data_IF_157649943635
#
_entry.id   IF_157649943635
#
_cell.length_a   1.000
_cell.length_b   1.000
_cell.length_c   1.000
_cell.angle_alpha   90.00
_cell.angle_beta   90.00
_cell.angle_gamma   90.00
#
_symmetry.space_group_name_H-M   'P 1'
#
loop_
_entity.id
_entity.type
_entity.pdbx_description
1 polymer ?
#
# COMPACT_ATOMS: atom_id res chain seq x y z
N UNK A 1 39.36 9.99 14.51
CA UNK A 1 39.68 8.83 14.07
C UNK A 1 38.15 8.46 13.91
N UNK A 2 38.27 7.81 12.41
CA UNK A 2 37.54 7.18 11.08
C UNK A 2 36.74 6.07 11.84
N UNK A 3 35.53 5.53 12.06
CA UNK A 3 35.25 4.29 12.99
C UNK A 3 34.91 3.69 11.43
N UNK A 4 35.78 2.88 10.66
CA UNK A 4 35.50 2.15 9.68
C UNK A 4 34.15 1.14 10.02
N UNK A 5 32.93 1.25 9.46
CA UNK A 5 31.74 0.66 9.48
C UNK A 5 32.30 -0.54 8.71
N UNK A 6 32.31 -1.77 9.63
CA UNK A 6 32.72 -3.17 9.23
C UNK A 6 31.16 -4.15 7.85
N UNK A 7 31.40 -3.55 6.76
CA UNK A 7 30.43 -4.58 5.72
C UNK A 7 30.41 -6.17 6.35
N UNK A 8 29.27 -5.69 7.19
CA UNK A 8 28.56 -7.29 7.32
C UNK A 8 27.16 -7.79 6.85
N UNK A 9 27.71 -7.57 5.51
CA UNK A 9 26.90 -9.22 4.85
C UNK A 9 27.50 -10.05 4.33
N UNK A 10 27.43 -11.07 4.88
CA UNK A 10 28.03 -12.83 4.25
C UNK A 10 27.09 -12.38 3.00
N UNK A 11 27.27 -12.83 1.66
CA UNK A 11 26.40 -13.17 0.77
C UNK A 11 25.20 -14.13 1.35
N UNK A 12 24.33 -13.78 1.53
CA UNK A 12 23.42 -15.11 1.97
C UNK A 12 22.90 -15.81 0.93
N UNK A 13 23.71 -17.13 0.79
CA UNK A 13 23.49 -18.02 -0.45
C UNK A 13 21.71 -18.72 -0.14
N UNK A 14 20.95 -18.16 -0.89
CA UNK A 14 19.45 -18.24 -0.58
C UNK A 14 19.25 -20.00 -1.17
N UNK A 15 18.40 -20.68 -1.22
CA UNK A 15 18.04 -22.10 -1.62
C UNK A 15 17.44 -21.85 -2.79
N UNK A 16 17.24 -22.65 -3.92
CA UNK A 16 17.10 -22.81 -5.23
C UNK A 16 15.26 -22.28 -4.67
N UNK A 17 14.59 -23.03 -3.97
CA UNK A 17 12.99 -22.87 -4.03
C UNK A 17 13.02 -21.35 -3.27
N UNK A 18 13.64 -21.02 -2.45
CA UNK A 18 13.60 -19.14 -1.37
C UNK A 18 13.57 -18.52 -2.65
N UNK A 19 14.45 -18.54 -3.42
CA UNK A 19 14.88 -17.71 -5.12
C UNK A 19 13.54 -18.12 -6.06
N UNK A 20 12.92 -19.05 -6.02
CA UNK A 20 11.44 -19.63 -7.16
C UNK A 20 10.35 -18.79 -6.51
N UNK A 21 10.33 -18.98 -5.10
CA UNK A 21 9.38 -18.42 -4.55
C UNK A 21 8.88 -16.68 -4.84
N UNK A 22 10.00 -15.88 -4.74
CA UNK A 22 10.24 -14.52 -4.95
C UNK A 22 9.93 -14.33 -6.12
N UNK A 23 10.74 -14.77 -6.86
CA UNK A 23 10.44 -14.73 -8.81
C UNK A 23 9.28 -15.26 -8.75
N UNK A 24 8.82 -16.27 -8.57
CA UNK A 24 7.34 -16.18 -9.14
C UNK A 24 6.50 -14.88 -8.58
N UNK A 25 6.34 -14.28 -7.25
CA UNK A 25 5.81 -13.54 -6.90
C UNK A 25 6.35 -12.35 -7.32
N UNK A 26 7.48 -11.53 -7.84
CA UNK A 26 8.03 -10.17 -8.82
C UNK A 26 7.21 -10.54 -9.74
N UNK A 27 7.29 -11.85 -10.64
CA UNK A 27 6.86 -11.80 -12.13
C UNK A 27 5.13 -11.81 -12.01
N UNK A 28 4.89 -12.30 -10.89
CA UNK A 28 2.86 -12.28 -10.79
C UNK A 28 2.41 -10.32 -10.63
N UNK A 29 3.47 -9.82 -9.65
CA UNK A 29 3.69 -8.29 -9.58
C UNK A 29 3.81 -7.69 -10.46
N UNK A 30 4.74 -7.57 -11.11
CA UNK A 30 5.09 -7.04 -12.56
C UNK A 30 4.03 -7.23 -13.50
N UNK A 31 3.52 -8.78 -14.17
CA UNK A 31 2.23 -8.70 -15.20
C UNK A 31 0.71 -8.34 -14.82
N UNK A 32 0.97 -7.81 -13.21
CA UNK A 32 -0.98 -7.68 -12.61
C UNK A 32 -0.62 -6.23 -12.03
N UNK A 33 -0.11 -5.40 -11.86
CA UNK A 33 -0.07 -4.40 -11.09
C UNK A 33 -1.19 -2.95 -12.05
N UNK A 34 -0.70 -2.94 -13.03
CA UNK A 34 -0.94 -1.49 -14.12
C UNK A 34 -2.61 -1.38 -14.23
N UNK A 35 -3.39 -2.16 -14.72
CA UNK A 35 -4.80 -2.24 -14.31
C UNK A 35 -5.33 -1.78 -12.98
N UNK A 36 -5.08 -2.14 -11.83
CA UNK A 36 -5.54 -1.53 -10.53
C UNK A 36 -4.66 -0.50 -10.43
N UNK A 37 -3.62 0.01 -10.64
CA UNK A 37 -3.26 1.57 -10.82
C UNK A 37 -3.99 2.59 -11.03
N UNK A 38 -4.36 2.20 -12.59
CA UNK A 38 -5.28 2.86 -13.54
C UNK A 38 -6.77 2.86 -13.17
N UNK A 39 -7.31 1.96 -12.50
CA UNK A 39 -8.71 2.02 -11.66
C UNK A 39 -8.02 3.23 -10.17
N UNK A 40 -7.53 3.05 -9.55
CA UNK A 40 -7.47 3.63 -8.52
C UNK A 40 -7.24 4.82 -8.55
N UNK A 41 -6.47 5.18 -9.93
CA UNK A 41 -6.08 6.79 -10.57
C UNK A 41 -7.44 7.65 -10.59
N UNK A 42 -8.33 6.33 -11.65
CA UNK A 42 -9.22 7.07 -12.27
C UNK A 42 -10.36 7.14 -11.47
N UNK A 43 -10.55 5.98 -10.16
CA UNK A 43 -11.94 6.53 -9.01
C UNK A 43 -11.09 7.83 -8.32
N UNK A 44 -9.92 7.95 -8.02
CA UNK A 44 -10.19 9.37 -7.23
C UNK A 44 -9.60 10.96 -8.08
N UNK A 45 -9.89 10.31 -9.32
CA UNK A 45 -9.99 11.55 -10.57
C UNK A 45 -12.02 11.70 -10.55
N UNK A 46 -12.74 10.70 -10.94
CA UNK A 46 -13.64 10.83 -10.58
C UNK A 46 -14.40 11.14 -9.34
N UNK A 47 -14.11 10.74 -8.31
CA UNK A 47 -14.52 11.51 -7.05
C UNK A 47 -13.69 13.09 -7.33
N UNK A 48 -12.62 13.38 -7.62
CA UNK A 48 -12.60 14.83 -7.29
C UNK A 48 -13.71 15.78 -8.57
N UNK A 49 -14.00 14.98 -9.42
CA UNK A 49 -15.29 15.59 -10.72
C UNK A 49 -16.48 15.66 -9.92
N UNK A 50 -17.01 14.83 -8.90
CA UNK A 50 -18.35 14.99 -8.82
C UNK A 50 -18.57 15.60 -7.43
N UNK A 51 -17.33 16.58 -6.71
CA UNK A 51 -17.43 17.18 -5.89
C UNK A 51 -17.86 18.44 -6.59
N UNK A 52 -18.74 19.33 -6.14
CA UNK A 52 -19.14 20.83 -6.27
C UNK A 52 -18.53 21.77 -6.05
N UNK A 53 -18.02 22.66 -6.17
CA UNK A 53 -17.76 24.07 -5.93
C UNK A 53 -18.18 24.41 -4.53
N UNK A 54 -19.82 24.30 -4.56
CA UNK A 54 -20.16 25.25 -3.11
C UNK A 54 -19.71 23.90 -1.73
N UNK A 55 -19.67 23.02 -1.83
CA UNK A 55 -19.83 22.09 -0.90
C UNK A 55 -18.03 22.24 -0.31
N UNK A 56 -17.35 21.80 -1.48
CA UNK A 56 -15.58 22.39 -0.93
C UNK A 56 -15.92 23.79 -0.50
N UNK A 57 -16.37 25.01 -0.71
CA UNK A 57 -16.50 25.81 -0.30
C UNK A 57 -16.98 26.29 1.32
N UNK A 58 -18.20 25.29 1.19
CA UNK A 58 -18.65 24.82 2.74
C UNK A 58 -18.52 24.24 3.77
N UNK A 59 -17.24 23.37 3.33
CA UNK A 59 -16.20 23.00 3.84
C UNK A 59 -14.92 23.74 4.67
N UNK A 60 -14.84 24.65 3.65
CA UNK A 60 -13.55 25.63 4.23
C UNK A 60 -13.61 26.55 4.84
N UNK A 61 -15.35 27.29 4.85
CA UNK A 61 -15.64 28.32 5.71
C UNK A 61 -16.36 28.19 7.51
N UNK A 62 -16.56 26.58 7.40
CA UNK A 62 -16.71 25.73 8.65
C UNK A 62 -18.22 25.97 8.97
N UNK A 63 -19.21 25.44 7.62
CA UNK A 63 -20.69 25.30 7.46
C UNK A 63 -20.76 24.06 6.82
N UNK A 64 -19.82 23.29 7.30
CA UNK A 64 -19.86 21.64 6.86
C UNK A 64 -18.73 20.73 7.30
N UNK A 65 -18.59 19.80 8.23
CA UNK A 65 -16.89 19.02 8.94
C UNK A 65 -17.33 18.01 7.47
N UNK A 66 -15.45 18.33 7.10
CA UNK A 66 -15.10 17.22 6.62
C UNK A 66 -15.53 16.04 7.09
N UNK A 67 -15.62 15.34 8.22
CA UNK A 67 -16.19 13.86 8.21
C UNK A 67 -17.61 13.77 7.53
N UNK A 68 -18.27 14.04 7.24
CA UNK A 68 -19.56 14.14 6.50
C UNK A 68 -18.99 13.43 5.31
N UNK A 69 -18.49 13.65 4.54
CA UNK A 69 -17.93 12.98 3.59
C UNK A 69 -17.43 11.66 3.55
N UNK A 70 -16.88 11.44 4.88
CA UNK A 70 -16.41 9.57 5.14
C UNK A 70 -17.60 8.59 4.82
N UNK A 71 -18.66 9.31 5.20
CA UNK A 71 -19.86 7.98 4.86
C UNK A 71 -20.39 8.17 3.12
N UNK A 72 -20.02 8.76 1.88
CA UNK A 72 -19.82 9.06 0.94
C UNK A 72 -18.75 7.83 0.23
N UNK A 73 -17.61 8.55 0.88
CA UNK A 73 -16.78 8.11 0.39
C UNK A 73 -16.21 6.79 0.72
N UNK A 74 -16.82 6.07 1.74
CA UNK A 74 -17.11 4.67 2.39
C UNK A 74 -17.67 3.52 1.48
N UNK A 75 -18.91 4.42 1.05
CA UNK A 75 -20.21 3.87 -0.08
C UNK A 75 -19.06 3.69 -1.55
N UNK A 76 -18.46 4.67 -1.93
CA UNK A 76 -17.68 4.63 -3.33
C UNK A 76 -16.56 3.64 -3.31
N UNK A 77 -15.69 3.68 -2.21
CA UNK A 77 -14.75 2.46 -1.95
C UNK A 77 -15.17 1.65 -1.88
N UNK A 78 -16.47 1.34 -1.04
CA UNK A 78 -16.87 -0.13 -0.98
C UNK A 78 -17.16 -0.59 -2.26
N UNK A 79 -17.85 0.11 -3.09
CA UNK A 79 -18.52 -0.62 -4.51
C UNK A 79 -17.54 -1.11 -5.30
N UNK A 80 -16.09 0.45 -5.54
CA UNK A 80 -15.04 0.31 -6.41
C UNK A 80 -13.78 -0.93 -5.56
N UNK A 81 -13.84 -1.23 -4.40
CA UNK A 81 -13.01 -2.49 -4.40
C UNK A 81 -13.60 -3.87 -4.55
N UNK A 82 -14.84 -3.54 -4.28
CA UNK A 82 -16.34 -4.97 -4.59
C UNK A 82 -15.74 -5.30 -6.21
N UNK A 83 -16.39 -4.73 -7.02
CA UNK A 83 -15.92 -4.57 -8.38
C UNK A 83 -14.96 -4.63 -8.97
N UNK A 84 -13.75 -4.05 -8.44
CA UNK A 84 -12.62 -4.11 -9.12
C UNK A 84 -11.46 -4.70 -8.71
N UNK A 85 -11.26 -4.72 -7.56
CA UNK A 85 -10.08 -5.18 -6.35
C UNK A 85 -10.44 -6.36 -6.27
N UNK A 86 -11.74 -6.89 -5.22
CA UNK A 86 -11.76 -8.52 -4.60
C UNK A 86 -11.30 -9.57 -6.20
N UNK A 87 -11.58 -9.52 -7.07
CA UNK A 87 -11.39 -10.43 -8.33
C UNK A 87 -9.59 -10.53 -8.39
N UNK A 88 -8.72 -9.13 -8.33
CA UNK A 88 -7.32 -9.20 -8.14
C UNK A 88 -6.95 -9.77 -7.10
N UNK A 89 -7.90 -9.99 -5.78
CA UNK A 89 -7.17 -10.64 -4.80
C UNK A 89 -7.10 -11.77 -5.01
N UNK A 90 -8.90 -12.46 -5.27
CA UNK A 90 -8.84 -14.11 -5.49
C UNK A 90 -8.12 -14.68 -6.57
N UNK A 91 -7.51 -14.11 -7.36
CA UNK A 91 -6.66 -14.31 -8.36
C UNK A 91 -5.26 -14.15 -7.64
N UNK A 92 -4.63 -13.18 -7.02
CA UNK A 92 -3.05 -13.39 -6.44
C UNK A 92 -3.48 -14.96 -5.54
N UNK A 93 -4.36 -14.66 -4.60
CA UNK A 93 -4.60 -15.66 -3.64
C UNK A 93 -4.13 -17.20 -4.38
N UNK A 94 -5.07 -17.42 -5.77
CA UNK A 94 -4.71 -18.72 -5.76
C UNK A 94 -3.69 -18.65 -6.86
N UNK A 95 -3.09 -17.50 -6.98
CA UNK A 95 -1.87 -17.50 -8.01
C UNK A 95 -0.41 -18.34 -6.74
N UNK A 96 -0.87 -17.34 -5.45
CA UNK A 96 0.05 -18.25 -4.35
C UNK A 96 0.20 -19.72 -3.69
N UNK A 97 -0.98 -19.96 -3.94
CA UNK A 97 -1.13 -21.50 -3.99
C UNK A 97 -0.22 -22.15 -5.00
N UNK A 98 -0.49 -21.62 -6.54
CA UNK A 98 -0.16 -22.53 -7.43
C UNK A 98 1.48 -22.94 -7.52
N UNK A 99 1.71 -21.60 -7.32
CA UNK A 99 3.51 -21.69 -7.92
C UNK A 99 4.16 -21.94 -5.94
N UNK A 100 3.55 -22.80 -5.36
CA UNK A 100 4.02 -22.91 -4.19
C UNK A 100 4.51 -24.92 -4.64
N UNK A 101 5.62 -24.81 -4.45
CA UNK A 101 6.45 -26.10 -4.84
C UNK A 101 5.86 -27.47 -4.01
N UNK A 102 4.81 -26.78 -2.89
CA UNK A 102 4.25 -28.55 -2.14
C UNK A 102 3.26 -28.47 -2.99
N UNK A 103 2.59 -28.28 -3.99
CA UNK A 103 1.32 -28.53 -4.49
C UNK A 103 1.09 -28.88 -6.01
N UNK A 104 2.55 -28.70 -6.40
CA UNK A 104 2.50 -29.19 -8.20
C UNK A 104 1.77 -30.93 -8.17
N UNK A 105 0.67 -30.74 -8.93
CA UNK A 105 -0.32 -31.80 -9.02
C UNK A 105 -1.45 -32.20 -7.79
N UNK A 106 -1.45 -31.41 -7.05
CA UNK A 106 -2.69 -31.29 -5.89
C UNK A 106 -3.93 -30.36 -6.20
N UNK A 107 -3.95 -29.71 -7.43
CA UNK A 107 -5.19 -29.19 -8.03
C UNK A 107 -6.67 -30.10 -7.50
N UNK A 108 -6.69 -30.93 -7.05
CA UNK A 108 -8.57 -31.20 -7.17
C UNK A 108 -8.68 -31.87 -5.85
N UNK A 109 -7.60 -31.43 -4.69
CA UNK A 109 -7.63 -32.08 -3.32
C UNK A 109 -7.83 -31.18 -2.16
N UNK A 110 -7.80 -29.85 -2.51
CA UNK A 110 -7.55 -28.68 -1.55
C UNK A 110 -8.72 -27.60 -1.82
N UNK A 111 -10.06 -27.36 -1.64
CA UNK A 111 -10.45 -26.00 -1.27
C UNK A 111 -9.93 -25.16 -0.48
N UNK A 112 -9.83 -23.97 -0.35
CA UNK A 112 -9.11 -22.62 0.32
C UNK A 112 -10.31 -21.62 0.33
N UNK A 113 -11.79 -21.82 -0.22
CA UNK A 113 -12.49 -20.57 -0.28
C UNK A 113 -12.72 -20.24 0.86
N UNK A 114 -12.53 -20.73 2.02
CA UNK A 114 -13.20 -20.24 3.20
C UNK A 114 -12.69 -19.13 4.10
N UNK A 115 -11.11 -19.54 3.46
CA UNK A 115 -9.87 -18.52 3.74
C UNK A 115 -9.40 -17.42 2.94
N UNK A 116 -10.09 -17.56 1.78
CA UNK A 116 -10.10 -16.55 0.82
C UNK A 116 -11.29 -15.26 1.47
N UNK A 117 -12.69 -16.15 1.54
CA UNK A 117 -13.20 -14.86 1.76
C UNK A 117 -13.20 -14.50 2.78
N UNK A 118 -12.77 -15.00 4.26
CA UNK A 118 -12.39 -14.53 5.21
C UNK A 118 -11.20 -13.46 5.63
N UNK A 119 -10.31 -13.37 4.31
CA UNK A 119 -9.24 -12.80 4.53
C UNK A 119 -9.96 -10.95 3.53
N UNK A 120 -10.62 -11.51 2.82
CA UNK A 120 -11.15 -10.76 1.69
C UNK A 120 -12.11 -9.79 2.95
N UNK A 121 -12.65 -10.09 3.43
CA UNK A 121 -13.80 -9.34 4.23
C UNK A 121 -13.21 -8.75 4.82
N UNK A 122 -12.63 -9.09 6.14
CA UNK A 122 -12.06 -8.29 7.10
C UNK A 122 -10.74 -7.66 6.60
N UNK A 123 -9.82 -7.97 5.26
CA UNK A 123 -8.78 -6.92 4.59
C UNK A 123 -9.62 -5.22 3.67
N UNK A 124 -10.89 -5.72 3.47
CA UNK A 124 -11.73 -4.81 2.58
C UNK A 124 -11.47 -3.93 3.32
N UNK A 125 -12.77 -3.94 4.49
CA UNK A 125 -13.51 -3.40 5.20
C UNK A 125 -11.86 -2.41 6.23
N UNK A 126 -10.68 -2.81 6.37
CA UNK A 126 -9.29 -2.08 6.57
C UNK A 126 -8.84 -1.31 5.79
N UNK A 127 -8.77 -1.66 4.88
CA UNK A 127 -8.33 -0.91 3.31
C UNK A 127 -9.24 0.66 3.41
N UNK A 128 -11.00 0.39 3.25
CA UNK A 128 -11.52 1.47 2.94
C UNK A 128 -11.27 2.18 4.03
N UNK A 129 -11.40 2.00 5.57
CA UNK A 129 -11.69 2.92 6.68
C UNK A 129 -10.31 3.68 6.60
N UNK A 130 -8.66 3.22 6.25
CA UNK A 130 -7.80 3.69 6.10
C UNK A 130 -7.61 4.79 4.53
N UNK A 131 -8.54 4.33 4.06
CA UNK A 131 -8.42 5.01 2.44
C UNK A 131 -9.26 6.09 3.29
N UNK A 132 -10.05 6.26 3.21
CA UNK A 132 -11.03 7.29 3.64
C UNK A 132 -10.14 8.33 4.55
N UNK A 133 -10.05 7.92 5.74
CA UNK A 133 -9.58 8.57 6.77
C UNK A 133 -8.70 9.36 6.54
N UNK A 134 -7.25 8.67 5.63
CA UNK A 134 -6.50 9.63 4.71
C UNK A 134 -6.55 10.89 4.09
N UNK A 135 -7.49 10.29 3.07
CA UNK A 135 -7.92 11.39 2.40
C UNK A 135 -8.99 12.91 3.13
N UNK A 136 -9.97 12.27 4.68
CA UNK A 136 -10.72 13.48 5.22
C UNK A 136 -9.26 13.90 5.91
N UNK A 137 -8.46 13.47 6.45
CA UNK A 137 -7.52 14.42 7.78
C UNK A 137 -6.40 15.01 6.33
N UNK A 138 -6.62 14.52 4.89
CA UNK A 138 -5.49 15.51 3.99
C UNK A 138 -6.85 16.78 3.83
N UNK A 139 -7.89 16.68 3.36
CA UNK A 139 -9.12 17.86 3.47
C UNK A 139 -8.46 18.67 4.97
N UNK A 140 -8.85 18.15 6.27
CA UNK A 140 -8.66 19.13 7.42
C UNK A 140 -7.39 19.59 7.45
N UNK A 141 -6.56 19.26 6.79
CA UNK A 141 -4.98 19.71 7.63
C UNK A 141 -5.29 20.84 5.95
N UNK A 142 -5.65 20.57 4.91
CA UNK A 142 -5.81 21.92 3.64
C UNK A 142 -6.38 22.89 4.75
N UNK A 143 -7.57 22.92 5.10
CA UNK A 143 -8.27 23.99 5.84
C UNK A 143 -7.34 24.52 6.91
N UNK A 144 -6.84 23.98 7.57
CA UNK A 144 -6.22 24.26 8.83
C UNK A 144 -4.66 25.27 8.27
N UNK A 145 -3.98 24.66 6.69
CA UNK A 145 -2.71 25.60 6.52
C UNK A 145 -3.85 26.79 6.16
N UNK A 146 -4.72 26.95 5.35
CA UNK A 146 -5.33 27.75 4.15
C UNK A 146 -5.35 29.17 4.91
N UNK A 147 -5.52 29.03 6.49
CA UNK A 147 -5.98 29.61 7.32
C UNK A 147 -4.32 30.94 7.70
N UNK A 148 -3.15 29.77 7.69
CA UNK A 148 -1.84 30.68 7.74
C UNK A 148 -0.95 30.78 6.80
N UNK A 149 -1.64 30.30 5.63
CA UNK A 149 -0.94 31.53 4.71
C UNK A 149 -1.69 32.01 4.09
N UNK A 150 -2.99 32.83 4.57
CA UNK A 150 -3.85 33.59 4.28
C UNK A 150 -4.52 33.20 3.05
N UNK A 151 -4.61 32.05 2.61
CA UNK A 151 -5.50 31.64 1.41
C UNK A 151 -6.85 32.12 1.65
N UNK A 152 -7.15 32.47 0.31
CA UNK A 152 -8.67 32.89 0.66
C UNK A 152 -9.79 31.66 0.17
N UNK A 153 -11.00 31.64 0.75
CA UNK A 153 -11.84 30.54 1.18
C UNK A 153 -11.95 29.47 -0.44
N UNK A 154 -12.47 30.54 -1.59
CA UNK A 154 -12.21 30.29 -2.72
C UNK A 154 -10.59 29.82 -3.77
N UNK A 155 -9.83 30.28 -3.40
CA UNK A 155 -8.14 29.47 -3.64
C UNK A 155 -8.65 28.33 -2.99
N UNK A 156 -8.49 27.86 -1.48
CA UNK A 156 -8.72 26.79 -1.56
C UNK A 156 -9.63 25.33 -1.47
N UNK A 157 -10.75 25.84 -1.75
CA UNK A 157 -11.58 25.26 -2.22
C UNK A 157 -11.06 24.75 -3.52
N UNK A 158 -10.75 25.46 -4.76
CA UNK A 158 -10.67 25.03 -6.22
C UNK A 158 -8.83 24.04 -5.49
N UNK A 159 -8.10 24.31 -4.37
CA UNK A 159 -6.90 23.65 -4.72
C UNK A 159 -7.40 22.24 -3.89
N UNK A 160 -8.15 22.53 -2.96
CA UNK A 160 -8.68 20.57 -2.35
C UNK A 160 -8.74 19.50 -3.33
N UNK A 161 -9.83 19.95 -4.31
CA UNK A 161 -10.42 19.43 -5.67
C UNK A 161 -8.89 18.32 -6.18
N UNK A 162 -8.31 19.11 -6.76
CA UNK A 162 -6.89 18.09 -7.20
C UNK A 162 -5.94 17.22 -6.79
N UNK A 163 -6.49 17.31 -5.35
CA UNK A 163 -5.62 16.48 -3.80
C UNK A 163 -6.58 15.55 -3.65
N UNK A 164 -8.16 15.37 -3.75
CA UNK A 164 -8.52 14.24 -3.57
C UNK A 164 -8.05 12.66 -3.84
N UNK A 165 -7.53 11.77 -2.93
CA UNK A 165 -6.87 10.86 -3.22
C UNK A 165 -4.93 10.83 -2.55
N UNK A 166 -4.96 11.96 -2.11
CA UNK A 166 -3.64 12.28 -1.78
C UNK A 166 -3.65 11.62 0.03
N UNK A 167 -2.64 11.28 0.37
CA UNK A 167 -2.62 11.63 2.01
C UNK A 167 -2.41 12.47 2.88
N UNK A 168 -2.45 12.97 3.61
CA UNK A 168 -2.09 14.06 4.95
C UNK A 168 -0.67 14.70 4.07
N UNK A 169 0.29 14.01 4.24
CA UNK A 169 2.05 14.19 3.53
C UNK A 169 2.18 14.59 2.40
N UNK A 170 1.57 13.46 1.42
CA UNK A 170 1.34 14.01 0.33
C UNK A 170 0.81 15.58 -0.14
N UNK A 171 -0.60 15.73 0.54
CA UNK A 171 -1.18 16.80 0.46
C UNK A 171 -0.06 18.30 0.78
N UNK A 172 0.37 17.83 2.14
CA UNK A 172 1.22 18.98 2.89
C UNK A 172 2.30 19.50 1.80
N UNK A 173 3.09 18.23 1.54
CA UNK A 173 3.65 18.62 0.17
C UNK A 173 3.82 19.34 -0.47
N UNK A 174 2.80 18.86 -1.81
CA UNK A 174 2.00 19.40 -2.96
C UNK A 174 1.74 20.90 -2.38
N UNK A 175 1.32 21.71 -1.02
CA UNK A 175 1.12 22.92 -0.53
C UNK A 175 2.35 23.58 -0.68
N UNK A 176 3.38 22.82 -0.40
CA UNK A 176 5.02 23.48 -0.19
C UNK A 176 5.13 23.95 -1.96
N UNK A 177 4.82 22.86 -2.27
CA UNK A 177 5.47 23.22 -3.81
C UNK A 177 4.45 24.01 -4.73
N UNK A 178 3.28 24.25 -4.39
CA UNK A 178 1.82 25.24 -4.86
C UNK A 178 2.77 26.36 -4.20
N UNK A 179 2.93 26.69 -2.73
CA UNK A 179 3.42 28.27 -2.48
C UNK A 179 5.00 28.18 -2.83
N UNK A 180 6.00 27.73 -3.32
CA UNK A 180 7.04 27.95 -3.84
C UNK A 180 6.99 28.55 -5.31
N UNK A 181 5.91 27.99 -5.82
CA UNK A 181 6.16 28.43 -7.01
C UNK A 181 5.02 30.07 -7.58
N UNK A 182 4.42 30.02 -6.17
CA UNK A 182 3.73 31.21 -6.50
C UNK A 182 4.75 32.23 -5.69
N UNK A 183 5.86 32.12 -4.76
CA UNK A 183 6.72 33.21 -4.24
C UNK A 183 7.71 33.38 -5.41
N UNK A 184 8.14 32.54 -6.30
CA UNK A 184 8.68 32.32 -7.12
C UNK A 184 8.43 33.78 -7.94
N UNK A 185 6.86 33.11 -8.69
CA UNK A 185 5.83 33.92 -9.69
C UNK A 185 6.28 35.04 -9.30
N UNK A 186 5.55 35.42 -8.20
CA UNK A 186 5.50 36.85 -7.75
C UNK A 186 6.93 37.89 -7.44
N UNK A 187 8.18 37.55 -7.03
CA UNK A 187 9.90 37.41 -7.46
C UNK A 187 9.95 37.46 -8.87
N UNK A 188 9.87 36.66 -9.75
CA UNK A 188 10.39 36.56 -11.19
C UNK A 188 9.49 37.95 -11.99
N UNK A 189 8.69 37.83 -11.65
CA UNK A 189 7.35 38.49 -12.38
C UNK A 189 6.58 39.83 -11.85
N UNK A 190 7.41 40.65 -11.38
CA UNK A 190 6.80 41.52 -10.04
C UNK A 190 5.19 42.39 -10.59
N UNK A 191 5.47 42.28 -12.61
CA UNK A 191 4.29 42.81 -13.39
C UNK A 191 3.03 41.70 -13.28
N UNK A 192 3.20 40.49 -12.88
CA UNK A 192 2.04 39.43 -13.00
C UNK A 192 0.97 39.50 -12.31
N UNK A 193 -0.06 39.61 -12.82
CA UNK A 193 -1.47 39.54 -11.79
C UNK A 193 -1.67 38.35 -10.85
N UNK A 194 -1.93 38.60 -9.75
CA UNK A 194 -2.06 37.63 -8.71
C UNK A 194 -2.93 36.32 -9.17
N UNK A 195 -3.98 36.99 -9.71
CA UNK A 195 -4.90 35.78 -10.29
C UNK A 195 -4.08 34.76 -10.93
N UNK A 196 -3.12 35.46 -12.43
CA UNK A 196 -2.44 34.46 -13.19
C UNK A 196 -1.27 33.73 -12.43
N UNK A 197 -0.64 34.07 -11.15
CA UNK A 197 0.18 33.37 -10.12
C UNK A 197 -0.64 32.37 -9.66
N UNK A 198 -1.58 32.58 -9.37
CA UNK A 198 -2.21 31.44 -8.09
C UNK A 198 -2.50 30.66 -9.58
N UNK A 199 -3.64 30.82 -10.88
CA UNK A 199 -3.80 29.79 -11.69
C UNK A 199 -2.96 29.27 -12.11
N UNK A 200 -1.44 29.22 -12.99
CA UNK A 200 -0.22 28.58 -13.17
C UNK A 200 0.31 27.85 -11.80
N UNK A 201 0.65 28.12 -10.92
CA UNK A 201 0.93 27.77 -9.36
C UNK A 201 -0.03 26.53 -9.60
N UNK A 202 -1.30 26.75 -9.14
CA UNK A 202 -2.32 25.26 -9.15
C UNK A 202 -1.99 24.46 -9.96
N UNK A 203 -2.52 25.04 -11.53
CA UNK A 203 -1.45 24.41 -12.59
C UNK A 203 -0.48 23.58 -12.56
N UNK A 204 0.81 23.93 -11.90
CA UNK A 204 1.68 22.61 -11.80
C UNK A 204 1.46 22.04 -10.59
N UNK A 205 0.73 22.54 -9.22
CA UNK A 205 0.44 21.82 -8.30
C UNK A 205 -0.62 20.32 -8.47
N UNK A 206 -1.37 20.74 -9.59
CA UNK A 206 -2.39 19.70 -9.97
C UNK A 206 -1.49 18.60 -10.62
N UNK A 207 -0.73 18.80 -11.25
CA UNK A 207 0.58 17.98 -11.92
C UNK A 207 0.92 17.46 -11.56
N UNK A 208 1.65 18.25 -10.27
CA UNK A 208 2.41 17.03 -8.89
C UNK A 208 1.63 16.47 -8.27
N UNK A 209 0.18 16.54 -7.95
CA UNK A 209 -0.64 15.65 -7.52
C UNK A 209 -1.24 14.59 -8.28
N UNK A 210 -1.06 15.04 -9.52
CA UNK A 210 -1.18 13.54 -10.36
C UNK A 210 -0.21 12.85 -10.58
N UNK A 211 0.81 12.93 -10.13
CA UNK A 211 2.12 12.12 -10.07
C UNK A 211 1.91 11.55 -8.40
N UNK A 212 1.83 12.09 -7.62
CA UNK A 212 1.63 11.41 -6.44
C UNK A 212 0.58 10.45 -6.20
N UNK A 213 -0.50 10.88 -6.95
CA UNK A 213 -1.83 9.59 -7.00
C UNK A 213 -1.35 8.51 -7.47
N UNK A 214 -0.49 8.95 -8.61
CA UNK A 214 -0.20 7.40 -9.56
C UNK A 214 0.89 6.39 -8.69
N UNK A 215 1.80 7.16 -7.75
CA UNK A 215 2.43 6.66 -6.68
C UNK A 215 1.88 5.86 -5.64
N UNK A 216 0.72 6.91 -5.28
CA UNK A 216 -0.21 6.11 -4.15
C UNK A 216 -0.94 4.98 -4.54
N UNK A 217 -1.47 5.00 -5.71
CA UNK A 217 -2.14 3.88 -6.29
C UNK A 217 -0.68 2.87 -6.74
N UNK A 218 0.06 3.21 -7.12
CA UNK A 218 1.24 2.12 -7.39
C UNK A 218 1.51 1.42 -6.27
N UNK A 219 1.08 2.06 -4.79
CA UNK A 219 2.34 2.00 -3.54
C UNK A 219 0.73 0.85 -3.21
N UNK A 220 -0.55 1.06 -3.31
CA UNK A 220 -1.47 0.22 -2.61
C UNK A 220 -1.64 -0.85 -3.50
N UNK A 221 -1.53 -0.84 -4.74
CA UNK A 221 -1.78 -2.00 -5.40
C UNK A 221 -0.81 -3.00 -5.54
N UNK A 222 0.57 -2.69 -5.08
CA UNK A 222 1.41 -3.44 -5.09
C UNK A 222 1.50 -4.12 -3.99
N UNK A 223 1.45 -3.59 -2.61
CA UNK A 223 1.05 -4.01 -0.76
C UNK A 223 -0.18 -4.99 -1.31
N UNK A 224 -1.04 -4.69 -1.87
CA UNK A 224 -2.44 -5.35 -1.33
C UNK A 224 -2.14 -6.87 -2.23
N UNK A 225 -1.76 -6.73 -3.10
CA UNK A 225 -1.20 -8.03 -4.12
C UNK A 225 -0.64 -8.66 -3.86
N UNK A 226 0.65 -8.14 -3.35
CA UNK A 226 1.46 -9.23 -2.46
C UNK A 226 1.13 -9.95 -1.36
N UNK A 227 0.74 -8.76 -0.71
CA UNK A 227 -0.27 -8.95 0.87
C UNK A 227 -1.06 -10.60 0.27
N UNK A 228 -2.58 -10.61 -0.53
CA UNK A 228 -3.34 -11.66 -1.07
C UNK A 228 -2.51 -12.77 -1.52
N UNK A 229 -1.36 -12.42 -2.23
CA UNK A 229 -0.63 -13.74 -2.84
C UNK A 229 0.26 -14.56 -2.04
N UNK A 230 0.82 -13.85 -0.49
CA UNK A 230 1.28 -14.30 0.24
C UNK A 230 0.70 -15.38 1.33
N UNK A 231 -0.91 -14.17 1.83
CA UNK A 231 -1.70 -15.55 2.18
C UNK A 231 -2.80 -16.67 1.87
N UNK A 232 -2.25 -16.20 0.63
CA UNK A 232 -2.64 -17.89 -0.48
C UNK A 232 -1.59 -18.36 -0.52
N UNK A 233 -0.66 -18.46 -0.17
CA UNK A 233 0.50 -19.30 -0.26
C UNK A 233 -0.14 -19.80 1.13
N UNK A 234 0.19 -19.25 2.19
CA UNK A 234 -0.24 -19.28 4.03
C UNK A 234 -1.64 -20.74 4.08
N UNK A 235 -2.45 -19.66 3.69
CA UNK A 235 -3.89 -20.87 4.00
C UNK A 235 -3.96 -22.06 3.41
N UNK A 236 -3.61 -22.00 1.92
CA UNK A 236 -3.40 -23.50 1.16
C UNK A 236 -2.49 -24.63 2.11
N UNK A 237 -1.42 -24.18 2.59
CA UNK A 237 -0.46 -24.93 3.50
C UNK A 237 -1.10 -25.14 4.92
N UNK A 238 -2.04 -24.32 5.40
CA UNK A 238 -2.59 -24.89 6.75
C UNK A 238 -3.98 -25.67 6.48
N UNK A 239 -4.83 -25.55 5.51
CA UNK A 239 -5.30 -26.74 4.95
C UNK A 239 -4.86 -28.22 4.78
N UNK A 240 -3.74 -27.99 3.89
CA UNK A 240 -3.46 -28.97 4.16
C UNK A 240 -2.62 -30.36 5.21
N UNK A 241 -1.71 -29.24 5.64
CA UNK A 241 -1.50 -29.91 7.16
C UNK A 241 -2.79 -29.97 8.19
N UNK A 242 -4.01 -29.31 8.32
CA UNK A 242 -5.28 -30.09 8.60
C UNK A 242 -6.02 -30.92 7.89
N UNK A 243 -5.78 -31.17 6.75
CA UNK A 243 -5.99 -32.27 6.00
C UNK A 243 -5.43 -33.87 6.13
N UNK A 244 -4.39 -33.24 6.69
CA UNK A 244 -3.36 -34.31 6.91
C UNK A 244 -2.27 -34.52 5.72
N UNK A 245 -2.37 -33.87 4.77
CA UNK A 245 -1.71 -34.42 3.31
C UNK A 245 -0.30 -33.30 3.72
N UNK A 246 -0.08 -32.72 4.65
CA UNK A 246 1.18 -32.36 4.40
C UNK A 246 1.51 -32.72 6.66
N UNK A 247 2.51 -33.35 6.78
CA UNK A 247 3.21 -32.93 7.78
C UNK A 247 2.78 -31.39 8.72
N UNK A 248 3.73 -31.31 10.05
CA UNK A 248 3.96 -30.39 10.45
C UNK A 248 4.75 -29.01 10.06
N UNK A 249 4.48 -28.20 9.74
CA UNK A 249 5.29 -27.10 8.43
C UNK A 249 5.80 -26.01 9.82
N UNK A 250 6.86 -25.21 9.36
CA UNK A 250 7.06 -24.18 9.43
C UNK A 250 7.10 -23.19 8.46
N UNK A 251 7.10 -21.44 8.79
CA UNK A 251 6.95 -20.42 8.17
C UNK A 251 8.93 -20.03 7.69
N UNK A 252 9.94 -20.39 7.14
CA UNK A 252 11.07 -19.48 6.89
C UNK A 252 10.70 -18.04 5.90
N UNK A 253 11.22 -16.98 6.35
CA UNK A 253 11.28 -15.79 5.89
C UNK A 253 12.48 -15.71 4.65
N UNK A 254 11.92 -15.21 3.47
CA UNK A 254 12.69 -14.88 2.52
C UNK A 254 12.55 -13.59 1.77
N UNK A 255 13.68 -12.59 1.82
CA UNK A 255 13.38 -11.73 0.95
C UNK A 255 14.09 -11.50 0.34
N UNK A 256 14.11 -10.07 -0.89
CA UNK A 256 14.14 -10.50 -2.50
C UNK A 256 15.78 -10.32 -2.21
N UNK A 257 16.68 -10.04 -1.78
CA UNK A 257 18.00 -10.17 -1.52
C UNK A 257 18.66 -9.38 -3.05
N UNK A 258 17.87 -8.72 -4.17
CA UNK A 258 18.11 -8.00 -5.20
C UNK A 258 18.87 -6.60 -4.78
N UNK A 259 19.72 -5.98 -3.71
CA UNK A 259 20.26 -5.24 -3.21
C UNK A 259 19.36 -4.10 -2.82
N UNK A 260 18.26 -4.26 -3.26
CA UNK A 260 16.87 -3.05 -2.62
C UNK A 260 16.09 -3.53 -1.30
N UNK A 261 16.33 -4.93 -0.49
CA UNK A 261 15.85 -5.16 0.85
C UNK A 261 16.32 -4.10 1.71
N UNK A 262 15.11 -3.45 2.29
CA UNK A 262 15.27 -2.64 3.45
C UNK A 262 15.89 -3.15 5.11
N UNK A 263 16.35 -2.95 5.87
CA UNK A 263 17.38 -3.18 7.01
C UNK A 263 16.30 -4.29 7.36
N UNK A 264 15.18 -3.70 7.81
CA UNK A 264 14.51 -4.52 8.83
C UNK A 264 13.37 -5.98 7.89
N UNK A 265 13.71 -6.12 6.71
CA UNK A 265 13.28 -7.07 6.28
C UNK A 265 14.47 -8.02 5.96
N UNK A 266 15.90 -7.29 5.73
CA UNK A 266 17.07 -8.10 5.84
C UNK A 266 17.48 -8.99 7.21
N UNK A 267 17.01 -8.20 8.38
CA UNK A 267 17.00 -9.02 9.83
C UNK A 267 16.15 -10.08 9.67
N UNK A 268 15.15 -10.38 9.24
CA UNK A 268 13.96 -11.92 9.35
C UNK A 268 14.99 -12.76 8.40
N UNK A 269 15.83 -12.40 7.27
CA UNK A 269 15.74 -13.53 6.21
C UNK A 269 16.27 -14.83 6.86
N UNK A 270 15.85 -15.96 6.43
CA UNK A 270 16.30 -17.26 6.90
C UNK A 270 15.55 -17.52 8.39
N UNK A 271 15.04 -16.86 8.75
CA UNK A 271 14.47 -16.83 10.69
C UNK A 271 13.22 -17.47 10.04
N UNK A 272 13.24 -18.76 10.83
CA UNK A 272 11.71 -20.00 10.97
C UNK A 272 10.95 -19.74 12.12
N UNK A 273 9.77 -19.65 12.01
CA UNK A 273 8.58 -19.73 13.11
C UNK A 273 7.59 -21.01 13.14
N UNK A 274 7.13 -21.17 14.15
CA UNK A 274 5.37 -21.71 13.92
C UNK A 274 4.68 -21.51 12.52
N UNK A 275 3.74 -22.27 12.40
CA UNK A 275 2.78 -21.80 11.25
C UNK A 275 1.97 -20.55 12.00
N UNK A 276 1.51 -21.18 13.40
CA UNK A 276 0.80 -19.73 13.99
C UNK A 276 1.64 -18.81 15.08
N UNK A 277 2.70 -18.67 14.99
CA UNK A 277 3.93 -17.35 15.18
C UNK A 277 4.00 -16.55 14.43
N UNK A 278 4.16 -15.05 14.75
CA UNK A 278 4.81 -13.84 14.26
C UNK A 278 6.23 -14.01 14.13
N UNK A 279 6.48 -13.03 12.96
CA UNK A 279 7.65 -12.54 13.05
C UNK A 279 8.08 -11.21 13.39
N UNK A 280 9.03 -10.91 14.43
CA UNK A 280 9.26 -9.94 14.82
C UNK A 280 10.65 -8.94 13.89
N UNK A 281 10.46 -7.43 13.70
CA UNK A 281 11.44 -6.96 13.60
C UNK A 281 11.29 -5.65 14.40
N UNK A 282 12.83 -5.05 14.00
CA UNK A 282 12.53 -3.36 14.46
C UNK A 282 12.50 -2.74 12.85
N UNK A 283 11.90 -1.55 12.66
CA UNK A 283 11.27 -0.49 12.13
C UNK A 283 11.97 0.93 12.50
N UNK A 284 13.18 1.74 12.42
CA UNK A 284 13.56 2.75 13.17
C UNK A 284 13.15 2.03 14.37
N UNK A 285 12.25 3.16 15.72
CA UNK A 285 12.23 3.22 16.55
C UNK A 285 11.01 2.48 17.27
N UNK A 286 10.53 1.48 16.13
CA UNK A 286 9.08 1.07 16.39
C UNK A 286 9.47 -0.57 16.46
N UNK A 287 9.10 -1.48 16.93
CA UNK A 287 8.51 -2.95 16.89
C UNK A 287 7.89 -3.24 15.93
N UNK A 288 7.80 -3.97 15.04
CA UNK A 288 6.83 -4.55 14.10
C UNK A 288 6.95 -6.26 13.76
N UNK A 289 5.22 -6.79 13.89
CA UNK A 289 5.23 -7.74 14.52
C UNK A 289 4.03 -8.11 13.00
N UNK A 290 4.34 -8.99 12.38
CA UNK A 290 3.64 -10.06 11.13
C UNK A 290 3.77 -11.13 11.11
N UNK A 291 2.71 -11.89 10.88
CA UNK A 291 1.91 -13.14 10.54
C UNK A 291 3.11 -13.78 9.46
N UNK A 292 3.68 -13.30 8.43
CA UNK A 292 3.85 -12.90 6.71
C UNK A 292 3.90 -11.99 6.15
N UNK A 293 4.47 -11.63 5.41
CA UNK A 293 5.01 -10.64 4.50
C UNK A 293 3.42 -10.01 3.63
N UNK A 294 3.58 -8.98 3.62
CA UNK A 294 4.28 -7.78 3.48
C UNK A 294 4.79 -7.31 4.67
N UNK A 295 6.07 -6.66 4.99
CA UNK A 295 6.04 -5.80 6.22
C UNK A 295 5.78 -4.56 6.65
N UNK A 296 6.24 -4.02 4.95
CA UNK A 296 5.69 -2.61 5.14
C UNK A 296 5.10 -2.68 3.50
N UNK A 297 4.71 -1.39 3.32
CA UNK A 297 4.27 -1.04 1.51
C UNK A 297 5.34 -1.35 0.42
N UNK A 298 5.16 -2.10 -0.33
CA UNK A 298 6.01 -2.24 -1.53
C UNK A 298 6.79 -3.46 -1.04
N UNK A 299 6.81 -3.97 0.10
CA UNK A 299 7.62 -5.47 0.41
C UNK A 299 7.54 -6.39 -0.78
N UNK A 300 8.73 -7.26 -1.53
CA UNK A 300 8.71 -7.96 -1.68
C UNK A 300 9.22 -9.45 -1.47
N UNK A 301 8.99 -9.45 -0.43
CA UNK A 301 9.31 -10.61 0.80
C UNK A 301 8.22 -12.00 0.29
N UNK A 302 8.84 -12.70 0.72
CA UNK A 302 7.81 -14.19 0.94
C UNK A 302 8.36 -14.91 2.22
N UNK A 303 7.17 -16.12 2.06
CA UNK A 303 7.88 -17.11 3.28
C UNK A 303 8.10 -18.62 2.10
N UNK A 304 8.58 -19.35 2.79
CA UNK A 304 9.02 -20.81 2.18
C UNK A 304 8.07 -21.90 3.57
N UNK A 305 7.70 -22.75 2.92
CA UNK A 305 7.48 -23.54 4.11
C UNK A 305 7.86 -24.77 4.26
N UNK A 306 8.80 -25.02 5.31
CA UNK A 306 10.03 -25.89 5.83
C UNK A 306 9.22 -27.28 6.69
N UNK A 307 9.39 -28.51 6.63
CA UNK A 307 9.12 -29.39 7.17
C UNK A 307 10.00 -29.02 9.10
N UNK A 308 8.81 -29.00 10.40
CA UNK A 308 9.58 -29.50 11.39
C UNK A 308 10.61 -30.25 11.31
N UNK A 309 11.97 -29.85 12.22
CA UNK A 309 12.64 -31.01 12.03
C UNK A 309 12.45 -31.49 13.78
N UNK A 310 11.85 -32.74 13.80
CA UNK A 310 11.97 -33.21 15.27
C UNK A 310 13.77 -33.65 15.40
N UNK A 311 14.57 -32.92 16.38
CA UNK A 311 15.50 -33.45 16.21
C UNK A 311 15.19 -34.26 17.35
N UNK A 312 15.20 -35.74 17.11
CA UNK A 312 15.15 -37.13 17.67
C UNK A 312 14.42 -37.52 18.71
N UNK A 313 13.38 -38.58 18.31
CA UNK A 313 13.25 -39.84 19.27
C UNK A 313 14.35 -41.01 19.07
N UNK A 314 14.86 -40.87 20.16
CA UNK A 314 16.16 -41.92 19.74
C UNK A 314 15.89 -42.46 21.52
#
# INVERSE_FOLDING_TARGET
MMRKIRPRSRAVKKSEESQRVLDALDAYLEGNIDEPVRWLVRFWQDQAAVMLYRELRELVIGETDPESLFDIWFQDYSKMLSEKMTPVWEQAFLEGWKNNSLFCGAEDVISSESWVRSWIVDHTGDLITNCCNEQVSAIRYLIAEAESLNMSSAETARYIRPTIGLTERQTAANLKYYNSIKERLTTDHPRMKPESIERKAREAASKYAERQQRYRAETIARSEIAQAYNHGADAFVREAVTAGNLPEMEKEWSTALDGHVCASCAALEGTKIGMDDEFKTVSGRREITTSIPPLHPRCKCAVKYVRVKNENIQ
#
